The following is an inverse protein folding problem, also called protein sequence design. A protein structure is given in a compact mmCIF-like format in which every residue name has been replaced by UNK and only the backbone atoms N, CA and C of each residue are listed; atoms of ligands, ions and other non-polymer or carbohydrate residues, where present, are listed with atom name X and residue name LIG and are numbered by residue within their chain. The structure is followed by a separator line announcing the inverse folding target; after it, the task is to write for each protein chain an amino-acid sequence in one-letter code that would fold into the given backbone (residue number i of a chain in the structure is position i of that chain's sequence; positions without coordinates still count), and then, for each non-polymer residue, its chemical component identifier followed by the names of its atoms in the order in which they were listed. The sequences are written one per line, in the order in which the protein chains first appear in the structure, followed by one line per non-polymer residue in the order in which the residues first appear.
data_IF_895285403999
#
_entry.id   IF_895285403999
#
_cell.length_a   1.000
_cell.length_b   1.000
_cell.length_c   1.000
_cell.angle_alpha   90.00
_cell.angle_beta   90.00
_cell.angle_gamma   90.00
#
_symmetry.space_group_name_H-M   'P 1'
#
loop_
_entity.id
_entity.type
_entity.pdbx_description
1 polymer ?
#
# COMPACT_ATOMS: atom_id res chain seq x y z
N UNK A 1 -8.65 7.17 13.45
CA UNK A 1 -8.67 5.98 13.77
C UNK A 1 -7.07 5.28 13.78
N UNK A 2 -6.53 5.42 12.95
CA UNK A 2 -4.55 4.91 13.16
C UNK A 2 -3.77 5.46 14.73
N UNK A 3 -4.00 6.78 13.97
CA UNK A 3 -3.59 7.96 15.63
C UNK A 3 -3.56 7.23 16.90
N UNK A 4 -4.69 7.33 16.83
CA UNK A 4 -4.85 6.58 18.73
C UNK A 4 -4.26 5.19 18.72
N UNK A 5 -4.13 4.50 17.65
CA UNK A 5 -3.77 3.05 18.39
C UNK A 5 -2.35 3.00 18.21
N UNK A 6 -1.71 4.05 17.29
CA UNK A 6 -0.46 4.32 17.42
C UNK A 6 0.15 4.81 18.96
N UNK A 7 -0.78 5.70 19.69
CA UNK A 7 -0.60 6.06 20.76
C UNK A 7 -1.12 5.53 21.85
N UNK A 8 -2.25 4.35 21.55
CA UNK A 8 -2.63 3.51 22.83
C UNK A 8 -2.01 2.24 22.79
N UNK A 9 -1.62 1.60 21.48
CA UNK A 9 -1.56 0.00 21.03
C UNK A 9 -0.30 0.07 19.91
N UNK A 10 1.09 0.35 20.63
CA UNK A 10 1.86 0.21 19.57
C UNK A 10 2.21 -0.90 19.09
N UNK A 11 1.96 -2.12 19.48
CA UNK A 11 2.71 -3.39 19.41
C UNK A 11 1.41 -3.95 18.49
N UNK A 12 0.68 -3.05 17.96
CA UNK A 12 -0.31 -3.83 16.84
C UNK A 12 0.40 -2.99 15.40
N UNK A 13 0.57 -4.19 14.72
CA UNK A 13 1.32 -4.12 12.98
C UNK A 13 0.05 -2.97 12.51
N UNK A 14 0.58 -2.20 12.28
CA UNK A 14 -0.80 -0.96 11.48
C UNK A 14 -0.45 -1.20 9.78
N UNK A 15 -1.16 -1.21 9.22
CA UNK A 15 -1.27 -1.41 7.61
C UNK A 15 -1.91 -0.45 7.09
N UNK A 16 -1.67 0.31 5.95
CA UNK A 16 -2.51 1.42 5.00
C UNK A 16 -2.52 0.85 3.72
N UNK A 17 -3.92 0.66 3.15
CA UNK A 17 -3.89 0.22 1.74
C UNK A 17 -3.96 1.00 0.62
N UNK A 18 -3.03 1.03 -0.17
CA UNK A 18 -3.05 2.29 -1.85
C UNK A 18 -4.01 1.30 -2.58
N UNK A 19 -5.18 1.96 -2.74
CA UNK A 19 -5.73 1.68 -3.60
C UNK A 19 -6.73 3.06 -4.55
N UNK A 20 -6.86 3.14 -5.36
CA UNK A 20 -7.01 4.37 -6.14
C UNK A 20 -8.64 3.84 -6.21
N UNK A 21 -9.77 4.97 -5.17
CA UNK A 21 -10.70 4.25 -5.21
C UNK A 21 -11.92 4.48 -6.63
N UNK A 22 -11.62 5.50 -6.58
CA UNK A 22 -12.02 6.62 -8.31
C UNK A 22 -11.97 5.48 -9.22
N UNK A 23 -10.97 5.10 -9.28
CA UNK A 23 -10.47 4.34 -10.23
C UNK A 23 -11.11 3.26 -10.75
N UNK A 24 -11.61 2.54 -9.56
CA UNK A 24 -12.75 1.44 -9.69
C UNK A 24 -14.15 1.41 -9.20
N UNK A 25 -14.29 2.89 -9.43
CA UNK A 25 -15.93 3.15 -9.55
C UNK A 25 -16.79 3.43 -8.29
N UNK A 26 -15.72 4.05 -6.98
CA UNK A 26 -16.34 4.11 -6.13
C UNK A 26 -16.87 5.58 -6.28
N UNK A 27 -18.19 6.27 -5.91
CA UNK A 27 -18.82 7.29 -6.40
C UNK A 27 -18.92 8.36 -4.46
N UNK A 28 -18.32 7.33 -3.63
CA UNK A 28 -19.00 7.92 -2.07
C UNK A 28 -17.20 8.86 -1.44
N UNK A 29 -16.11 9.19 -2.44
CA UNK A 29 -14.91 9.64 -1.72
C UNK A 29 -14.68 11.02 -2.69
N UNK A 30 -14.54 11.99 -2.14
CA UNK A 30 -14.34 13.22 -2.92
C UNK A 30 -12.40 13.01 -3.21
N UNK A 31 -12.44 13.42 -4.50
CA UNK A 31 -11.36 13.37 -5.55
C UNK A 31 -10.17 13.65 -4.88
N UNK A 32 -10.57 14.63 -3.91
CA UNK A 32 -9.09 15.47 -3.05
C UNK A 32 -8.86 14.59 -1.69
N UNK A 33 -9.89 13.83 -1.31
CA UNK A 33 -9.40 12.64 -0.67
C UNK A 33 -8.76 11.05 -1.40
N UNK A 34 -9.24 11.24 -1.93
CA UNK A 34 -8.53 9.91 -3.00
C UNK A 34 -7.45 10.42 -3.12
N UNK A 35 -6.79 11.58 -3.69
CA UNK A 35 -5.40 12.10 -3.77
C UNK A 35 -4.66 12.22 -2.93
N UNK A 36 -5.31 12.27 -1.93
CA UNK A 36 -4.51 12.43 -0.88
C UNK A 36 -3.97 10.82 -0.05
N UNK A 37 -4.90 9.80 0.23
CA UNK A 37 -4.82 8.45 0.23
C UNK A 37 -4.11 7.84 -0.60
N UNK A 38 -4.46 8.30 -2.52
CA UNK A 38 -3.71 7.06 -3.51
C UNK A 38 -1.95 7.99 -3.24
N UNK A 39 -1.53 8.99 -3.09
CA UNK A 39 -0.73 9.42 -2.66
C UNK A 39 0.20 9.38 -1.36
N UNK A 40 -0.91 8.83 -0.50
CA UNK A 40 -0.03 8.15 1.21
C UNK A 40 0.54 9.50 1.21
N UNK A 41 0.07 10.75 1.15
CA UNK A 41 0.65 11.87 1.90
C UNK A 41 0.20 11.94 3.92
N UNK A 42 -0.73 11.21 3.85
CA UNK A 42 -0.80 11.08 5.91
C UNK A 42 0.19 9.89 6.46
N UNK A 43 0.83 9.33 5.20
CA UNK A 43 2.34 8.31 6.06
C UNK A 43 3.29 9.09 6.92
N UNK A 44 3.42 10.30 6.67
CA UNK A 44 4.07 10.69 7.99
C UNK A 44 3.53 11.05 9.18
N UNK A 45 2.11 11.25 9.39
CA UNK A 45 1.22 11.37 10.56
C UNK A 45 0.98 10.35 10.60
N UNK A 46 0.39 8.92 10.45
CA UNK A 46 0.33 7.43 10.51
C UNK A 46 1.63 6.53 10.84
N UNK A 47 2.62 6.49 10.59
CA UNK A 47 3.87 5.88 10.18
C UNK A 47 3.50 4.74 10.35
N UNK A 48 2.44 3.96 8.95
CA UNK A 48 2.42 2.93 8.74
C UNK A 48 3.67 1.50 8.86
N UNK A 49 3.52 0.62 9.64
CA UNK A 49 4.48 -0.60 9.53
C UNK A 49 4.70 -0.98 8.29
N UNK A 50 3.72 -1.17 7.25
CA UNK A 50 3.49 -2.02 5.74
C UNK A 50 2.22 -1.10 5.28
N UNK A 51 2.41 -1.24 3.95
CA UNK A 51 1.71 -0.91 3.05
C UNK A 51 1.42 -1.97 1.94
N UNK A 52 -0.17 -2.17 1.73
CA UNK A 52 -0.43 -2.68 0.81
C UNK A 52 -1.07 -2.26 -0.67
N UNK A 53 -0.17 -2.69 -1.81
CA UNK A 53 -0.47 -1.96 -2.70
C UNK A 53 -1.17 -2.95 -3.65
N UNK A 54 -1.97 -2.49 -5.27
CA UNK A 54 -2.03 -3.70 -5.91
C UNK A 54 -1.01 -3.62 -7.28
N UNK A 55 -0.14 -4.42 -7.05
CA UNK A 55 0.52 -4.80 -8.64
C UNK A 55 0.23 -3.98 -9.86
N UNK A 56 -0.77 -3.51 -10.27
CA UNK A 56 -0.75 -2.92 -11.45
C UNK A 56 -0.64 -1.17 -10.98
N UNK A 57 -0.92 -0.88 -10.02
CA UNK A 57 -0.48 0.73 -9.42
C UNK A 57 1.34 0.62 -8.35
N UNK A 58 1.97 -0.57 -8.46
CA UNK A 58 3.14 -0.46 -7.86
C UNK A 58 3.83 0.72 -8.26
N UNK A 59 3.97 0.63 -9.82
CA UNK A 59 5.36 1.61 -10.62
C UNK A 59 4.90 3.40 -9.88
N UNK A 60 4.16 3.71 -8.63
CA UNK A 60 3.83 5.05 -8.74
C UNK A 60 4.65 5.67 -8.15
N UNK A 61 5.00 6.63 -8.45
CA UNK A 61 6.04 7.54 -7.56
C UNK A 61 5.85 7.83 -6.36
N UNK A 62 4.71 7.92 -5.72
CA UNK A 62 4.23 8.04 -4.00
C UNK A 62 5.12 6.73 -3.03
N UNK A 63 4.53 5.70 -4.16
CA UNK A 63 4.84 4.16 -3.15
C UNK A 63 6.80 4.21 -2.63
N UNK A 64 7.60 5.00 -3.91
CA UNK A 64 9.04 4.70 -3.95
C UNK A 64 9.52 5.86 -2.93
N UNK A 65 8.73 6.82 -2.84
CA UNK A 65 8.98 7.87 -1.68
C UNK A 65 8.72 7.30 -0.30
N UNK A 66 7.59 6.50 -0.48
CA UNK A 66 6.67 5.82 0.84
C UNK A 66 8.41 4.95 1.49
N UNK A 67 8.68 4.26 0.72
CA UNK A 67 9.77 3.30 0.78
C UNK A 67 11.13 4.03 1.44
N UNK A 68 11.46 4.74 0.16
CA UNK A 68 12.72 5.69 0.58
C UNK A 68 12.55 6.49 2.09
N UNK A 69 11.42 7.13 2.59
CA UNK A 69 11.68 8.06 3.47
C UNK A 69 11.09 7.31 4.59
N UNK A 70 10.35 5.85 4.41
CA UNK A 70 9.45 5.52 5.51
C UNK A 70 10.41 4.48 6.25
N UNK A 71 10.65 3.64 5.14
CA UNK A 71 11.33 2.26 5.52
C UNK A 71 10.27 1.22 5.69
N UNK A 72 8.87 1.39 4.94
CA UNK A 72 7.68 0.71 4.90
C UNK A 72 7.89 -0.81 4.25
N UNK A 73 7.06 -1.80 5.21
CA UNK A 73 7.21 -3.04 4.25
C UNK A 73 6.22 -3.10 3.35
N UNK A 74 6.68 -2.95 2.03
CA UNK A 74 5.23 -3.29 1.07
C UNK A 74 4.75 -4.88 0.72
N UNK A 75 3.83 -4.96 0.61
CA UNK A 75 2.71 -6.39 0.32
C UNK A 75 1.96 -5.91 -0.90
N UNK A 76 2.26 -6.55 -1.91
CA UNK A 76 1.94 -6.35 -2.97
C UNK A 76 0.87 -7.52 -3.80
N UNK A 77 -0.55 -7.64 -3.96
CA UNK A 77 -1.42 -8.19 -4.29
C UNK A 77 -1.97 -8.25 -5.55
N UNK A 78 -2.99 -9.37 -5.78
CA UNK A 78 -3.29 -9.69 -7.17
C UNK A 78 -1.86 -9.77 -8.77
N UNK A 79 -1.11 -10.88 -7.72
CA UNK A 79 0.07 -10.85 -8.52
C UNK A 79 -0.45 -12.16 -9.57
N UNK A 80 -0.52 -12.48 -10.68
CA UNK A 80 -1.10 -13.39 -11.71
C UNK A 80 -0.19 -14.35 -12.36
N UNK A 81 1.37 -13.28 -12.69
CA UNK A 81 2.27 -13.12 -13.57
C UNK A 81 2.91 -13.81 -12.79
N UNK A 82 4.48 -14.53 -13.36
CA UNK A 82 5.91 -14.68 -13.07
C UNK A 82 6.49 -13.76 -13.50
N UNK A 83 6.22 -12.93 -13.85
CA UNK A 83 7.23 -12.09 -14.41
C UNK A 83 6.98 -10.76 -13.19
N UNK A 84 5.50 -10.74 -12.74
CA UNK A 84 5.39 -9.72 -11.86
C UNK A 84 5.61 -10.71 -10.35
N UNK A 85 5.81 -11.35 -10.20
CA UNK A 85 6.62 -12.33 -9.41
C UNK A 85 8.27 -11.91 -9.01
N UNK A 86 8.93 -12.46 -9.81
CA UNK A 86 10.03 -11.63 -9.93
C UNK A 86 10.42 -10.27 -9.62
N UNK A 87 9.14 -9.15 -9.89
CA UNK A 87 9.30 -7.95 -9.63
C UNK A 87 9.56 -7.38 -8.35
N UNK A 88 8.25 -8.50 -7.98
CA UNK A 88 7.90 -8.04 -6.08
C UNK A 88 8.70 -8.65 -5.63
N UNK A 89 9.52 -9.72 -5.77
CA UNK A 89 10.81 -10.31 -5.09
C UNK A 89 11.99 -9.69 -5.00
N UNK A 90 12.39 -8.98 -5.98
CA UNK A 90 13.38 -8.36 -6.57
C UNK A 90 13.56 -7.01 -5.40
N UNK A 91 12.00 -6.60 -5.09
CA UNK A 91 11.99 -5.43 -4.37
C UNK A 91 11.68 -6.02 -2.70
N UNK A 92 11.96 -6.81 -2.62
CA UNK A 92 11.93 -7.96 -1.51
C UNK A 92 10.53 -7.38 -0.78
N UNK A 93 9.46 -7.42 -1.34
CA UNK A 93 7.80 -6.84 -1.13
C UNK A 93 7.55 -8.23 -0.74
N UNK A 94 6.57 -8.21 0.36
CA UNK A 94 5.64 -9.28 0.39
C UNK A 94 4.54 -10.09 -0.42
N UNK A 95 4.45 -10.95 -1.32
CA UNK A 95 3.72 -11.27 -2.12
C UNK A 95 2.46 -11.67 -1.85
N UNK A 96 1.10 -11.25 -2.46
CA UNK A 96 0.07 -12.02 -1.91
C UNK A 96 -0.32 -12.39 -3.55
N UNK A 97 -0.80 -13.61 -3.58
CA UNK A 97 -0.91 -14.25 -4.96
C UNK A 97 -3.11 -14.22 -5.04
N UNK A 98 -3.36 -13.85 -6.22
CA UNK A 98 -4.88 -13.80 -6.10
C UNK A 98 -5.12 -15.18 -7.89
N UNK A 99 -5.86 -16.39 -7.47
CA UNK A 99 -5.70 -17.20 -8.45
C UNK A 99 -4.50 -18.01 -9.07
N UNK A 100 -3.82 -18.12 -8.10
CA UNK A 100 -2.32 -18.93 -8.73
C UNK A 100 -2.45 -19.82 -7.06
N UNK A 101 -2.27 -20.93 -7.40
CA UNK A 101 -2.25 -22.24 -6.33
C UNK A 101 -0.47 -21.95 -6.74
N UNK A 102 -0.34 -22.44 -5.24
CA UNK A 102 1.72 -22.39 -4.88
C UNK A 102 2.36 -23.48 -5.64
#
# INVERSE_FOLDING_TARGET
MVKWLKDNRPEIIRGQMMERHIKHGGTDMNPVQDFVRYNLLTNFLTSPDFISCNIADRRTVSLLFCRLLYRVQMMDWTVDSMDDYELVKTDESIVIFEDIEP
#
